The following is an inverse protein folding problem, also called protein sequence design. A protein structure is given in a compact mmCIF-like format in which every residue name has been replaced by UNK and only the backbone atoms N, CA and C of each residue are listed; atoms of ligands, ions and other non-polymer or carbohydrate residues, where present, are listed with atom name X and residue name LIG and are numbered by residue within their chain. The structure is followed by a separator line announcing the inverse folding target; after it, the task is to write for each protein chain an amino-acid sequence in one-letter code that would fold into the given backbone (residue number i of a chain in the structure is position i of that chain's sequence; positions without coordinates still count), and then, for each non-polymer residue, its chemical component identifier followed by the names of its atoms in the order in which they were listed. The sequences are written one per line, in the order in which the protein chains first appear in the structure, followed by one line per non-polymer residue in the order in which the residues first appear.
data_IF_146768424269
#
_entry.id   IF_146768424269
#
_cell.length_a   1.000
_cell.length_b   1.000
_cell.length_c   1.000
_cell.angle_alpha   90.00
_cell.angle_beta   90.00
_cell.angle_gamma   90.00
#
_symmetry.space_group_name_H-M   'P 1'
#
loop_
_entity.id
_entity.type
_entity.pdbx_description
1 polymer ?
#
# COMPACT_ATOMS: atom_id res chain seq x y z
N UNK A 1 12.42 -10.59 -24.08
CA UNK A 1 12.21 -10.02 -22.39
C UNK A 1 10.82 -8.67 -23.22
N UNK A 2 11.32 -7.58 -23.41
CA UNK A 2 10.43 -6.36 -23.69
C UNK A 2 8.82 -6.65 -24.09
N UNK A 3 8.19 -7.78 -24.69
CA UNK A 3 7.48 -7.82 -25.55
C UNK A 3 6.42 -8.59 -24.19
N UNK A 4 7.04 -9.18 -23.03
CA UNK A 4 6.07 -9.47 -22.23
C UNK A 4 5.90 -8.55 -21.11
N UNK A 5 6.74 -7.55 -20.79
CA UNK A 5 6.81 -6.68 -19.99
C UNK A 5 5.66 -5.66 -20.56
N UNK A 6 5.87 -5.21 -22.09
CA UNK A 6 4.76 -4.23 -22.43
C UNK A 6 3.49 -4.77 -22.24
N UNK A 7 3.36 -5.89 -22.28
CA UNK A 7 2.22 -7.21 -22.58
C UNK A 7 1.18 -6.55 -20.85
N UNK A 8 2.65 -6.92 -20.09
CA UNK A 8 2.49 -7.16 -18.26
C UNK A 8 1.64 -5.77 -17.78
N UNK A 9 2.65 -4.14 -18.30
CA UNK A 9 2.58 -2.57 -18.17
C UNK A 9 0.63 -2.82 -18.79
N UNK A 10 0.80 -2.94 -19.80
CA UNK A 10 -0.63 -2.72 -20.30
C UNK A 10 -2.05 -2.79 -19.84
N UNK A 11 -1.86 -4.58 -19.23
CA UNK A 11 -2.43 -5.71 -18.22
C UNK A 11 -2.77 -4.67 -17.13
N UNK A 12 -1.98 -4.43 -16.44
CA UNK A 12 -2.11 -3.50 -14.38
C UNK A 12 -2.80 -1.88 -15.45
N UNK A 13 -2.76 -1.32 -16.32
CA UNK A 13 -3.38 -0.04 -16.53
C UNK A 13 -4.88 -0.58 -17.14
N UNK A 14 -4.98 -1.54 -17.59
CA UNK A 14 -6.47 -2.17 -18.48
C UNK A 14 -6.99 -2.88 -17.56
N UNK A 15 -6.57 -3.51 -16.24
CA UNK A 15 -7.26 -4.19 -15.48
C UNK A 15 -7.80 -3.55 -13.91
N UNK A 16 -8.90 -3.66 -13.86
CA UNK A 16 -9.43 -2.82 -12.93
C UNK A 16 -9.10 -3.11 -11.54
N UNK A 17 -8.91 -4.94 -11.39
CA UNK A 17 -8.45 -5.66 -10.08
C UNK A 17 -6.59 -5.10 -10.59
N UNK A 18 -6.04 -5.08 -11.24
CA UNK A 18 -4.27 -4.45 -11.26
C UNK A 18 -4.42 -3.38 -10.78
N UNK A 19 -5.02 -2.64 -11.07
CA UNK A 19 -4.90 -0.88 -11.12
C UNK A 19 -5.03 -0.57 -9.69
N UNK A 20 -5.97 -1.36 -9.02
CA UNK A 20 -5.94 -0.81 -7.34
C UNK A 20 -4.78 -1.55 -6.98
N UNK A 21 -3.61 -2.54 -7.43
CA UNK A 21 -2.58 -2.63 -6.59
C UNK A 21 -1.56 -1.69 -6.51
N UNK A 22 -1.78 -0.78 -7.53
CA UNK A 22 -1.04 0.56 -7.36
C UNK A 22 -0.09 0.61 -5.64
N UNK A 23 0.86 1.85 -5.64
CA UNK A 23 1.35 2.38 -4.58
C UNK A 23 1.17 4.31 -4.72
N UNK A 24 0.75 4.71 -3.28
CA UNK A 24 0.30 6.34 -3.41
C UNK A 24 2.34 6.36 -2.30
N UNK A 25 2.74 7.54 -2.74
CA UNK A 25 3.73 8.36 -2.90
C UNK A 25 3.83 8.65 -1.00
N UNK A 26 3.97 7.85 -0.29
CA UNK A 26 3.66 8.41 1.03
C UNK A 26 4.52 10.12 1.46
N UNK A 27 5.13 10.23 0.97
CA UNK A 27 5.83 11.55 0.81
C UNK A 27 5.58 13.15 -0.05
N UNK A 28 4.86 12.70 -0.90
CA UNK A 28 4.04 14.37 -1.77
C UNK A 28 2.74 13.93 -1.28
N UNK A 29 1.79 12.40 -1.16
CA UNK A 29 0.65 12.57 -1.62
C UNK A 29 -0.05 13.12 -2.65
N UNK A 30 0.66 13.55 -3.86
CA UNK A 30 -0.30 14.11 -4.65
C UNK A 30 -1.22 13.21 -5.74
N UNK A 31 -1.84 12.08 -5.13
CA UNK A 31 -2.76 11.25 -5.11
C UNK A 31 -2.32 10.35 -6.91
N UNK A 32 -1.00 10.37 -7.38
CA UNK A 32 -0.58 9.71 -8.20
C UNK A 32 -0.24 8.22 -8.16
N UNK A 33 -0.62 6.92 -8.71
CA UNK A 33 -0.79 5.93 -8.32
C UNK A 33 0.49 5.37 -9.25
N UNK A 34 1.53 4.84 -8.70
CA UNK A 34 3.05 4.54 -8.53
C UNK A 34 2.84 2.98 -9.10
N UNK A 35 3.98 2.73 -9.95
CA UNK A 35 3.54 0.38 -9.91
C UNK A 35 5.64 0.75 -9.72
N UNK A 36 5.82 -0.34 -9.02
CA UNK A 36 7.20 -0.99 -8.93
C UNK A 36 7.89 -1.10 -10.71
N UNK A 37 7.06 -0.86 -12.12
CA UNK A 37 8.03 -1.09 -12.95
C UNK A 37 8.14 0.21 -13.49
N UNK A 38 7.78 1.14 -13.47
CA UNK A 38 8.35 2.51 -13.76
C UNK A 38 9.32 2.77 -13.36
N UNK A 39 10.58 1.92 -13.74
CA UNK A 39 11.16 2.58 -13.42
C UNK A 39 11.98 3.71 -13.35
N UNK A 40 11.67 4.73 -14.30
CA UNK A 40 12.14 5.69 -14.22
C UNK A 40 11.69 7.13 -13.35
N UNK A 41 10.12 7.28 -13.01
CA UNK A 41 9.55 7.93 -12.51
C UNK A 41 9.32 7.52 -10.78
N UNK A 42 9.79 6.22 -10.81
CA UNK A 42 9.59 5.89 -9.17
C UNK A 42 10.83 4.96 -8.70
N UNK A 43 11.02 4.97 -7.23
CA UNK A 43 12.38 4.35 -6.98
C UNK A 43 11.24 3.37 -5.71
N UNK A 44 11.98 2.46 -5.18
CA UNK A 44 11.74 1.19 -4.78
C UNK A 44 12.42 1.34 -3.59
N UNK A 45 11.49 1.24 -2.27
CA UNK A 45 13.02 0.84 -1.04
C UNK A 45 13.08 -0.74 -0.59
N UNK A 46 14.44 -1.10 -0.62
CA UNK A 46 14.70 -2.09 -0.51
C UNK A 46 14.61 -2.51 0.69
N UNK A 47 14.01 -2.25 1.72
CA UNK A 47 13.88 -2.62 2.94
C UNK A 47 12.67 -3.00 3.29
N UNK A 48 11.63 -1.86 2.57
CA UNK A 48 10.25 -2.30 3.09
C UNK A 48 9.36 -2.87 1.51
N UNK A 49 9.90 -2.37 0.89
CA UNK A 49 9.25 -2.82 -0.87
C UNK A 49 8.44 -1.62 -1.02
N UNK A 50 7.94 -0.75 -0.34
CA UNK A 50 7.34 0.84 -0.65
C UNK A 50 7.79 1.77 -1.80
N UNK A 51 6.91 1.78 -2.46
CA UNK A 51 7.28 2.52 -4.18
C UNK A 51 7.28 4.11 -3.27
N UNK A 52 7.83 5.15 -4.08
CA UNK A 52 7.67 6.44 -3.99
C UNK A 52 8.34 7.35 -5.30
N UNK A 53 8.14 8.43 -5.91
CA UNK A 53 8.01 9.05 -6.43
C UNK A 53 10.29 8.70 -6.46
N UNK A 54 10.84 8.65 -7.47
CA UNK A 54 12.67 8.86 -7.20
C UNK A 54 12.98 10.11 -6.58
N UNK A 55 12.57 11.27 -7.12
CA UNK A 55 12.99 12.20 -6.59
C UNK A 55 12.39 12.63 -4.80
N UNK A 56 11.30 12.22 -4.45
CA UNK A 56 10.89 12.08 -3.40
C UNK A 56 11.71 11.19 -2.16
N UNK A 57 12.10 10.02 -2.90
CA UNK A 57 12.82 8.99 -2.68
C UNK A 57 14.33 9.59 -2.10
N UNK A 58 14.72 10.01 -2.52
CA UNK A 58 15.97 10.94 -2.94
C UNK A 58 15.67 11.76 -1.64
N UNK A 59 15.00 12.50 -1.48
CA UNK A 59 14.79 13.54 -0.33
C UNK A 59 14.47 12.86 1.40
N UNK A 60 13.88 11.93 1.24
CA UNK A 60 13.47 11.30 2.02
C UNK A 60 14.21 9.74 2.76
N UNK A 61 15.05 10.11 2.88
CA UNK A 61 16.56 8.65 3.81
C UNK A 61 16.61 9.31 5.12
N UNK A 62 16.21 8.50 6.26
CA UNK A 62 15.75 7.25 5.79
C UNK A 62 14.41 7.11 5.52
N UNK A 63 13.66 5.80 5.34
CA UNK A 63 12.80 5.77 4.51
C UNK A 63 11.52 6.23 5.40
N UNK A 64 10.70 6.79 5.15
CA UNK A 64 9.88 7.46 6.58
C UNK A 64 8.63 5.63 6.50
N UNK A 65 8.14 4.74 6.07
CA UNK A 65 7.85 3.78 6.33
C UNK A 65 8.61 2.49 6.94
N UNK A 66 9.91 2.87 6.73
CA UNK A 66 10.50 1.67 7.93
C UNK A 66 10.84 2.49 9.23
N UNK A 67 10.72 3.85 9.20
CA UNK A 67 10.86 4.74 10.30
C UNK A 67 9.52 4.19 11.47
N UNK A 68 8.82 4.40 10.57
CA UNK A 68 7.32 4.25 11.48
C UNK A 68 7.00 2.68 11.89
N UNK A 69 7.80 2.02 11.04
CA UNK A 69 7.39 0.30 11.40
C UNK A 69 8.65 -0.13 12.62
N UNK A 70 9.82 0.68 12.33
CA UNK A 70 10.77 0.61 13.91
C UNK A 70 9.68 1.46 14.74
N UNK A 71 9.26 2.26 14.91
CA UNK A 71 8.62 2.95 16.04
C UNK A 71 7.54 2.38 16.41
N UNK A 72 6.70 1.62 15.64
CA UNK A 72 5.67 0.88 16.47
C UNK A 72 6.36 -0.75 16.86
N UNK A 73 7.56 -0.88 16.80
CA UNK A 73 7.78 -2.23 17.35
C UNK A 73 8.33 -1.69 18.71
N UNK A 74 9.04 -0.36 18.81
CA UNK A 74 8.94 -0.36 20.06
C UNK A 74 7.81 -0.04 21.09
N UNK A 75 6.47 0.35 20.85
CA UNK A 75 5.48 0.93 21.31
C UNK A 75 4.45 -0.03 21.89
N UNK A 76 5.29 -1.37 21.52
CA UNK A 76 4.09 -2.93 21.77
C UNK A 76 3.52 -2.59 23.19
N UNK A 77 3.52 -1.51 24.21
CA UNK A 77 2.40 -1.37 25.43
C UNK A 77 1.33 -1.44 25.11
N UNK A 78 0.89 -0.02 24.85
CA UNK A 78 -0.86 -0.05 24.70
C UNK A 78 -1.62 -0.66 23.86
N UNK A 79 -1.31 -1.06 22.53
CA UNK A 79 -2.43 -2.19 22.07
C UNK A 79 -2.50 -3.66 22.38
N UNK A 80 -0.93 -4.26 23.02
CA UNK A 80 -0.95 -5.48 23.52
C UNK A 80 -2.30 -5.77 24.35
N UNK A 81 -2.95 -4.83 25.39
CA UNK A 81 -3.83 -5.16 26.19
C UNK A 81 -4.92 -5.47 25.82
N UNK A 82 -5.25 -4.72 24.66
CA UNK A 82 -6.20 -5.19 23.50
C UNK A 82 -6.53 -6.31 22.69
N UNK A 83 -6.00 -7.23 22.99
CA UNK A 83 -6.23 -8.72 22.67
C UNK A 83 -7.39 -9.18 23.19
N UNK A 84 -8.83 -8.27 22.75
CA UNK A 84 -9.75 -9.19 22.96
C UNK A 84 -9.45 -10.84 22.27
N UNK A 85 -8.57 -11.88 23.22
CA UNK A 85 -8.90 -13.45 22.63
C UNK A 85 -10.58 -13.29 23.39
N UNK A 86 -11.26 -13.35 21.83
CA UNK A 86 -12.69 -14.56 22.53
C UNK A 86 -13.96 -13.77 21.59
N UNK A 87 -14.30 -14.23 20.79
CA UNK A 87 -15.23 -14.54 19.90
C UNK A 87 -15.05 -13.82 18.33
N UNK A 88 -14.82 -14.88 17.67
CA UNK A 88 -15.01 -15.14 16.50
C UNK A 88 -16.35 -15.46 16.28
N UNK A 89 -17.27 -14.65 15.76
CA UNK A 89 -18.44 -14.53 14.55
C UNK A 89 -19.39 -13.37 14.63
N UNK A 90 -18.77 -11.81 16.09
CA UNK A 90 -19.70 -11.22 15.46
C UNK A 90 -19.61 -9.68 14.78
N UNK A 91 -18.95 -9.94 13.89
CA UNK A 91 -18.61 -8.37 13.08
C UNK A 91 -18.82 -8.70 11.57
N UNK A 92 -19.26 -9.65 11.22
CA UNK A 92 -19.47 -9.80 9.53
C UNK A 92 -21.43 -9.04 9.47
N UNK A 93 -21.74 -9.21 10.22
CA UNK A 93 -23.26 -8.24 9.91
C UNK A 93 -23.43 -6.93 9.82
N UNK A 94 -22.53 -5.52 10.59
CA UNK A 94 -22.46 -4.87 10.06
C UNK A 94 -22.63 -3.81 8.94
N UNK A 95 -22.28 -4.77 7.62
CA UNK A 95 -22.58 -4.55 6.04
C UNK A 95 -23.85 -4.92 5.14
N UNK A 96 -24.42 -5.19 5.72
CA UNK A 96 -25.71 -5.85 4.95
C UNK A 96 -26.84 -5.24 5.44
N UNK A 97 -27.08 -3.84 5.91
CA UNK A 97 -28.17 -3.03 6.03
C UNK A 97 -28.47 -1.82 4.93
N UNK A 98 -28.47 -2.05 3.69
CA UNK A 98 -29.02 -1.19 2.99
C UNK A 98 -29.27 -1.35 1.01
N UNK A 99 -29.37 -2.64 0.89
CA UNK A 99 -29.39 -2.55 -0.25
C UNK A 99 -31.77 -2.69 -0.19
N UNK A 100 -31.35 -1.00 -0.16
CA UNK A 100 -33.48 -1.00 -0.55
C UNK A 100 -33.58 -0.69 -2.31
N UNK A 101 -34.52 -2.28 -2.15
CA UNK A 101 -35.34 -2.70 -3.30
C UNK A 101 -35.53 -0.89 -4.32
N UNK A 102 -35.62 -0.91 -5.46
CA UNK A 102 -36.02 -0.24 -6.22
C UNK A 102 -36.21 -0.54 -7.41
#
# INVERSE_FOLDING_TARGET
LGKVIKFATSHVYSCSLCSQKGFICEICNNGEILYPFEDIATSRCESCGAVFHSECKVKAVPCPRCVRKELQKKQKSFWRRLNMDENFEESCTMFELSYQNT
#
